data_IF_890065732239
#
_entry.id   IF_890065732239
#
_cell.length_a   1.000
_cell.length_b   1.000
_cell.length_c   1.000
_cell.angle_alpha   90.00
_cell.angle_beta   90.00
_cell.angle_gamma   90.00
#
_symmetry.space_group_name_H-M   'P 1'
#
loop_
_entity.id
_entity.type
_entity.pdbx_description
1 polymer ?
#
# COMPACT_ATOMS: atom_id res chain seq x y z
N UNK A 1 19.37 21.23 -21.89
CA UNK A 1 19.46 19.61 -21.47
C UNK A 1 19.74 18.93 -22.65
N UNK A 2 20.53 17.87 -22.91
CA UNK A 2 20.76 17.27 -24.47
C UNK A 2 19.32 16.71 -24.72
N UNK A 3 19.10 16.31 -25.99
CA UNK A 3 18.35 15.47 -26.55
C UNK A 3 18.60 14.19 -26.64
N UNK A 4 19.92 13.38 -26.31
CA UNK A 4 20.52 12.17 -26.10
C UNK A 4 20.45 11.68 -24.70
N UNK A 5 20.14 12.75 -23.74
CA UNK A 5 19.97 12.71 -22.48
C UNK A 5 18.76 12.42 -22.08
N UNK A 6 17.97 13.12 -22.86
CA UNK A 6 16.47 12.58 -22.70
C UNK A 6 16.52 10.97 -23.43
N UNK A 7 16.99 11.00 -24.81
CA UNK A 7 16.68 9.68 -25.09
C UNK A 7 17.06 8.04 -24.35
N UNK A 8 18.31 8.74 -23.97
CA UNK A 8 18.79 7.28 -22.80
C UNK A 8 18.29 7.10 -21.29
N UNK A 9 17.55 8.52 -20.98
CA UNK A 9 16.24 8.26 -19.96
C UNK A 9 15.02 8.06 -19.89
N UNK A 10 14.93 7.69 -21.42
CA UNK A 10 13.98 7.18 -22.19
C UNK A 10 13.72 5.55 -22.06
N UNK A 11 15.08 5.21 -22.27
CA UNK A 11 15.41 4.07 -22.81
C UNK A 11 15.09 3.08 -21.24
N UNK A 12 15.94 3.60 -20.34
CA UNK A 12 16.42 3.46 -18.80
C UNK A 12 14.34 2.72 -18.14
N UNK A 13 13.75 4.35 -18.47
CA UNK A 13 12.77 4.37 -18.06
C UNK A 13 11.79 3.04 -18.63
N UNK A 14 11.83 2.35 -20.27
CA UNK A 14 10.72 1.82 -21.19
C UNK A 14 11.71 0.27 -20.29
N UNK A 15 12.92 0.06 -20.07
CA UNK A 15 13.41 -0.96 -19.19
C UNK A 15 12.89 -1.03 -17.88
N UNK A 16 13.45 -0.12 -17.35
CA UNK A 16 12.32 -0.10 -16.02
C UNK A 16 10.50 -0.85 -15.70
N UNK A 17 10.17 0.01 -16.79
CA UNK A 17 8.82 -0.39 -16.47
C UNK A 17 8.39 -1.87 -16.92
N UNK A 18 9.14 -1.85 -18.24
CA UNK A 18 9.44 -3.53 -18.81
C UNK A 18 9.88 -4.23 -17.37
N UNK A 19 10.10 -4.21 -16.90
CA UNK A 19 10.79 -5.11 -15.86
C UNK A 19 9.69 -4.92 -14.62
N UNK A 20 8.86 -3.72 -14.37
CA UNK A 20 7.77 -4.20 -13.47
C UNK A 20 6.62 -5.37 -13.44
N UNK A 21 7.03 -5.02 -15.05
CA UNK A 21 5.53 -6.11 -15.52
C UNK A 21 6.00 -8.00 -15.19
N UNK A 22 7.23 -7.98 -14.19
CA UNK A 22 7.86 -9.49 -13.98
C UNK A 22 7.97 -9.07 -12.99
N UNK A 23 8.64 -8.39 -12.19
CA UNK A 23 8.77 -8.43 -10.79
C UNK A 23 7.70 -7.49 -10.36
N UNK A 24 6.17 -6.91 -10.26
CA UNK A 24 5.42 -6.76 -9.72
C UNK A 24 4.63 -8.36 -9.53
N UNK A 25 4.11 -9.26 -9.87
CA UNK A 25 3.72 -9.99 -10.00
C UNK A 25 4.22 -11.14 -9.05
N UNK A 26 6.08 -11.03 -8.98
CA UNK A 26 6.43 -12.14 -8.04
C UNK A 26 6.41 -10.92 -6.78
N UNK A 27 6.82 -9.52 -6.55
CA UNK A 27 7.08 -9.25 -5.51
C UNK A 27 5.13 -9.20 -4.87
N UNK A 28 4.08 -9.08 -5.75
CA UNK A 28 2.86 -9.40 -4.87
C UNK A 28 2.45 -10.88 -4.62
N UNK A 29 3.26 -11.91 -5.55
CA UNK A 29 3.34 -13.70 -4.79
C UNK A 29 3.78 -13.93 -3.13
N UNK A 30 5.39 -12.79 -3.52
CA UNK A 30 6.35 -13.18 -2.16
C UNK A 30 5.40 -12.38 -1.22
N UNK A 31 4.81 -11.06 -1.60
CA UNK A 31 4.40 -10.32 -0.28
C UNK A 31 2.85 -11.23 -0.19
N UNK A 32 2.54 -11.61 -0.29
CA UNK A 32 1.13 -12.28 -0.30
C UNK A 32 1.24 -13.75 0.51
N UNK A 33 2.51 -14.49 0.30
CA UNK A 33 2.42 -15.77 0.82
C UNK A 33 3.50 -15.83 1.66
N UNK A 34 4.29 -14.75 1.69
CA UNK A 34 6.04 -14.99 2.51
C UNK A 34 6.30 -13.48 2.97
N UNK A 35 4.65 -13.09 3.86
CA UNK A 35 5.07 -11.25 3.44
C UNK A 35 6.06 -10.97 4.56
N UNK A 36 6.39 -12.06 5.48
CA UNK A 36 7.47 -11.85 6.59
C UNK A 36 8.67 -11.65 5.89
N UNK A 37 8.97 -12.82 5.19
CA UNK A 37 10.41 -13.04 4.57
C UNK A 37 10.89 -12.01 4.12
N UNK A 38 9.54 -11.44 3.27
CA UNK A 38 9.84 -10.28 2.18
C UNK A 38 10.14 -8.78 3.18
N UNK A 39 9.33 -8.51 4.44
CA UNK A 39 10.04 -7.57 5.47
C UNK A 39 11.24 -7.96 6.05
N UNK A 40 11.42 -8.91 6.12
CA UNK A 40 13.39 -9.01 6.81
C UNK A 40 14.26 -8.91 5.78
N UNK A 41 13.95 -9.10 4.21
CA UNK A 41 15.07 -9.04 2.67
C UNK A 41 15.09 -7.42 3.50
N UNK A 42 13.95 -6.89 3.21
CA UNK A 42 13.84 -5.07 2.98
C UNK A 42 14.75 -4.37 4.41
N UNK A 43 14.02 -5.42 5.48
CA UNK A 43 15.45 -5.05 6.52
C UNK A 43 17.00 -5.02 6.47
N UNK A 44 17.17 -5.87 5.88
CA UNK A 44 18.38 -6.47 5.57
C UNK A 44 19.09 -5.37 4.12
N UNK A 45 18.66 -5.13 3.10
CA UNK A 45 18.69 -4.39 2.18
C UNK A 45 18.88 -3.10 2.85
N UNK A 46 18.43 -2.39 3.69
CA UNK A 46 18.14 -1.20 4.25
C UNK A 46 19.67 -0.53 4.31
N UNK A 47 20.42 -1.58 4.84
CA UNK A 47 21.90 -1.34 5.09
C UNK A 47 23.07 -1.43 3.52
N UNK A 48 22.26 -2.01 2.63
CA UNK A 48 23.02 -2.03 1.22
C UNK A 48 23.26 -0.25 0.91
N UNK A 49 24.14 0.15 -0.10
CA UNK A 49 24.11 1.32 -1.13
C UNK A 49 22.79 1.38 -1.74
N UNK A 50 22.28 2.52 -2.39
CA UNK A 50 20.94 2.90 -2.78
C UNK A 50 21.10 2.31 -4.17
N UNK A 51 22.12 1.59 -4.96
CA UNK A 51 22.00 1.45 -6.26
C UNK A 51 21.83 -0.48 -5.85
N UNK A 52 22.06 -0.84 -4.95
CA UNK A 52 22.23 -2.13 -4.46
C UNK A 52 20.60 -2.74 -3.70
N UNK A 53 20.19 -1.88 -3.61
CA UNK A 53 18.72 -2.01 -2.97
C UNK A 53 17.24 -2.02 -3.94
N UNK A 54 16.25 -3.30 -3.29
CA UNK A 54 15.25 -3.86 -3.73
C UNK A 54 15.74 -4.21 -5.64
N UNK A 55 16.71 -5.00 -5.80
CA UNK A 55 16.87 -5.41 -6.87
C UNK A 55 16.20 -6.52 -7.43
N UNK A 56 15.65 -7.39 -6.48
CA UNK A 56 14.69 -8.63 -6.50
C UNK A 56 13.15 -8.26 -6.59
N UNK A 57 13.13 -6.91 -5.68
CA UNK A 57 12.00 -6.99 -5.50
C UNK A 57 11.23 -5.50 -6.07
N UNK A 58 10.21 -4.97 -6.33
CA UNK A 58 9.74 -3.57 -6.49
C UNK A 58 10.04 -2.68 -5.19
N UNK A 59 10.34 -1.49 -5.36
CA UNK A 59 10.70 -0.32 -4.18
C UNK A 59 9.05 -0.10 -3.74
N UNK A 60 9.52 0.01 -2.12
CA UNK A 60 8.28 -0.59 -1.62
C UNK A 60 7.15 0.55 -1.54
N UNK A 61 7.50 2.15 -2.25
CA UNK A 61 6.35 3.22 -2.33
C UNK A 61 5.68 2.89 -3.93
N UNK A 62 6.68 1.79 -4.37
CA UNK A 62 6.14 1.82 -5.81
C UNK A 62 5.23 0.73 -6.23
N UNK A 63 5.74 -0.35 -5.14
CA UNK A 63 4.89 -1.49 -5.47
C UNK A 63 3.27 -0.93 -4.93
N UNK A 64 3.42 -0.02 -3.64
CA UNK A 64 1.77 0.09 -3.39
C UNK A 64 0.84 0.77 -4.17
N UNK A 65 1.79 1.73 -4.99
CA UNK A 65 0.96 2.82 -6.35
C UNK A 65 0.61 2.03 -7.01
N UNK A 66 1.77 0.90 -7.65
CA UNK A 66 1.25 0.09 -8.84
C UNK A 66 -0.16 -0.74 -8.13
N UNK A 67 -0.23 -1.43 -7.33
CA UNK A 67 -0.91 -2.21 -6.15
C UNK A 67 -2.89 -1.38 -6.55
N UNK A 68 -2.54 0.07 -6.37
CA UNK A 68 -3.47 0.32 -6.17
C UNK A 68 -4.18 1.30 -7.42
N UNK A 69 -3.15 1.23 -8.38
CA UNK A 69 -3.06 1.57 -10.15
C UNK A 69 -3.92 0.31 -10.47
N UNK A 70 -4.10 -0.95 -10.27
CA UNK A 70 -3.95 -2.04 -10.90
C UNK A 70 -5.89 -2.15 -10.14
N UNK A 71 -5.55 -2.22 -9.12
CA UNK A 71 -7.21 -1.63 -8.44
C UNK A 71 -8.04 -1.04 -8.86
N UNK A 72 -7.48 0.14 -8.93
CA UNK A 72 -8.22 1.35 -10.27
C UNK A 72 -8.76 0.87 -11.80
N UNK A 73 -7.69 0.14 -12.20
CA UNK A 73 -7.89 -0.14 -13.63
C UNK A 73 -9.22 -1.51 -13.64
N UNK A 74 -9.14 -2.45 -12.40
CA UNK A 74 -10.03 -3.15 -12.95
C UNK A 74 -11.41 -2.58 -12.39
N UNK A 75 -11.52 -1.68 -11.35
CA UNK A 75 -12.65 -1.24 -11.24
C UNK A 75 -13.28 -0.62 -12.55
N UNK A 76 -12.56 0.31 -13.61
CA UNK A 76 -12.62 0.98 -14.40
C UNK A 76 -13.20 -0.19 -15.35
N UNK A 77 -12.63 -1.19 -15.58
CA UNK A 77 -12.96 -2.44 -16.53
C UNK A 77 -13.65 -3.09 -16.32
N UNK A 78 -14.81 -2.81 -15.05
CA UNK A 78 -16.06 -3.60 -14.52
C UNK A 78 -17.03 -1.90 -14.93
N UNK A 79 -16.71 -1.22 -15.41
CA UNK A 79 -17.44 0.12 -15.55
C UNK A 79 -17.61 0.91 -14.50
N UNK A 80 -17.11 0.67 -13.12
CA UNK A 80 -17.11 1.66 -12.41
C UNK A 80 -17.15 3.13 -12.24
N UNK A 81 -17.71 3.63 -11.99
CA UNK A 81 -17.31 5.17 -11.91
C UNK A 81 -16.87 5.52 -10.28
N UNK A 82 -15.44 6.32 -10.58
CA UNK A 82 -15.16 6.87 -8.70
C UNK A 82 -16.28 7.65 -8.11
N UNK A 83 -16.89 7.24 -6.97
CA UNK A 83 -17.48 8.30 -6.64
C UNK A 83 -17.07 9.48 -5.98
N UNK A 84 -16.06 9.66 -5.59
CA UNK A 84 -15.34 10.85 -5.44
C UNK A 84 -15.06 11.40 -6.31
N UNK A 85 -14.89 11.09 -7.85
CA UNK A 85 -15.21 11.94 -8.68
C UNK A 85 -16.37 12.75 -9.69
N UNK A 86 -17.55 11.93 -9.11
CA UNK A 86 -19.07 12.21 -8.73
C UNK A 86 -19.27 13.27 -7.71
N UNK A 87 -18.65 13.40 -6.31
CA UNK A 87 -19.03 14.11 -5.70
C UNK A 87 -18.18 15.47 -5.98
N UNK A 88 -19.05 16.53 -5.76
CA UNK A 88 -18.25 18.39 -6.34
C UNK A 88 -18.34 19.07 -4.73
N UNK A 89 -18.34 18.72 -3.56
CA UNK A 89 -18.47 19.35 -2.22
C UNK A 89 -17.13 19.25 -1.84
N UNK A 90 -16.87 20.63 -1.10
CA UNK A 90 -15.49 20.53 -0.57
C UNK A 90 -13.89 20.59 -1.40
N UNK A 91 -13.37 19.92 -0.65
CA UNK A 91 -12.11 19.75 -1.44
C UNK A 91 -12.19 18.46 -2.80
N UNK A 92 -12.81 17.95 -2.96
CA UNK A 92 -13.35 17.39 -3.91
C UNK A 92 -12.79 17.91 -5.51
N UNK A 93 -13.19 18.98 -5.33
CA UNK A 93 -12.98 19.85 -6.13
C UNK A 93 -11.47 19.89 -7.08
N UNK A 94 -11.06 19.83 -6.09
CA UNK A 94 -9.34 19.31 -6.50
C UNK A 94 -9.41 18.05 -7.06
N UNK A 95 -10.05 17.14 -7.32
CA UNK A 95 -9.74 15.84 -7.97
C UNK A 95 -10.79 15.69 -9.11
N UNK A 96 -10.09 16.40 -9.83
CA UNK A 96 -11.46 16.54 -11.00
C UNK A 96 -10.88 15.92 -12.08
N UNK A 97 -9.97 15.11 -12.49
CA UNK A 97 -9.46 13.92 -12.89
C UNK A 97 -9.17 12.24 -12.22
N UNK A 98 -8.73 11.73 -13.29
CA UNK A 98 -9.05 9.63 -12.31
C UNK A 98 -7.08 9.96 -11.95
N UNK A 99 -6.02 10.59 -12.24
CA UNK A 99 -5.09 10.73 -11.76
C UNK A 99 -5.23 11.25 -10.42
N UNK A 100 -5.86 12.28 -10.09
CA UNK A 100 -5.70 12.78 -8.86
C UNK A 100 -6.74 12.18 -8.15
N UNK A 101 -7.69 11.63 -8.25
CA UNK A 101 -8.28 10.49 -7.59
C UNK A 101 -7.15 9.05 -7.04
N UNK A 102 -6.38 8.67 -8.13
CA UNK A 102 -5.52 7.92 -7.68
C UNK A 102 -4.37 8.03 -7.06
N UNK A 103 -4.36 9.21 -6.79
CA UNK A 103 -2.85 10.17 -5.94
C UNK A 103 -3.64 10.24 -4.36
N UNK A 104 -5.40 10.38 -4.56
CA UNK A 104 -5.73 10.65 -3.30
C UNK A 104 -5.58 9.35 -2.18
N UNK A 105 -5.91 8.32 -3.55
CA UNK A 105 -5.93 6.54 -3.24
C UNK A 105 -4.62 6.54 -2.36
N UNK A 106 -3.46 6.66 -3.02
CA UNK A 106 -2.07 6.20 -3.03
C UNK A 106 -1.94 7.39 -1.34
N UNK A 107 -2.23 8.51 -0.78
CA UNK A 107 -2.00 9.13 0.00
C UNK A 107 -2.43 8.62 1.52
N UNK A 108 -4.21 7.95 1.16
CA UNK A 108 -5.19 7.83 1.92
C UNK A 108 -4.41 5.84 2.35
N UNK A 109 -4.04 5.35 1.42
CA UNK A 109 -3.78 3.92 1.49
C UNK A 109 -2.08 4.06 2.38
N UNK A 110 -1.26 5.32 2.09
CA UNK A 110 0.11 4.89 2.51
C UNK A 110 0.33 5.43 3.77
N UNK A 111 -1.36 6.50 4.31
CA UNK A 111 -1.36 6.86 6.10
C UNK A 111 -0.96 5.69 6.95
N UNK A 112 -1.85 3.82 6.23
CA UNK A 112 -1.86 3.48 7.31
C UNK A 112 -0.20 2.33 7.40
N UNK A 113 0.61 2.59 6.62
CA UNK A 113 2.02 1.89 6.97
C UNK A 113 2.80 2.77 7.42
N UNK A 114 2.53 4.33 7.05
CA UNK A 114 2.85 5.31 8.08
C UNK A 114 2.62 5.22 9.07
N UNK A 115 1.54 5.41 10.26
CA UNK A 115 0.30 5.45 11.58
C UNK A 115 1.66 3.96 11.76
N UNK A 116 0.95 2.57 11.35
CA UNK A 116 2.35 1.02 11.74
C UNK A 116 3.64 1.59 11.95
N UNK A 117 4.19 1.77 10.95
CA UNK A 117 5.73 2.27 11.26
C UNK A 117 5.90 3.26 12.58
N UNK A 118 4.87 4.59 12.46
CA UNK A 118 5.19 5.15 13.75
C UNK A 118 5.27 4.30 15.00
N UNK A 119 4.32 3.56 15.23
CA UNK A 119 3.80 2.87 15.92
C UNK A 119 5.10 2.27 16.27
N UNK A 120 5.83 1.39 15.72
CA UNK A 120 6.45 0.50 15.09
C UNK A 120 7.99 0.88 16.42
N UNK A 121 8.31 2.44 16.03
CA UNK A 121 9.26 3.11 16.04
C UNK A 121 9.07 3.78 17.79
N UNK A 122 8.15 3.84 17.92
CA UNK A 122 7.61 4.80 19.01
C UNK A 122 7.63 3.13 20.36
N UNK A 123 7.63 2.45 19.85
CA UNK A 123 7.09 1.45 20.64
C UNK A 123 8.88 0.34 21.08
N UNK A 124 9.72 0.94 20.13
CA UNK A 124 11.13 0.57 20.09
C UNK A 124 11.67 1.50 20.97
N UNK A 125 11.16 2.30 21.28
CA UNK A 125 11.76 3.59 21.85
C UNK A 125 12.80 4.44 21.51
N UNK A 126 12.71 4.56 20.27
CA UNK A 126 13.86 5.14 19.01
C UNK A 126 12.84 6.22 18.80
N UNK A 127 13.72 7.77 18.64
CA UNK A 127 13.00 8.97 18.67
C UNK A 127 12.41 9.03 17.01
N UNK A 128 11.39 9.30 17.08
CA UNK A 128 10.54 9.55 15.75
C UNK A 128 11.63 10.64 14.92
N UNK A 129 12.14 10.18 13.67
CA UNK A 129 13.02 11.38 12.80
C UNK A 129 12.97 10.69 11.56
N UNK A 130 13.21 11.38 10.52
CA UNK A 130 12.81 11.10 9.08
C UNK A 130 13.75 9.47 8.74
N UNK A 131 15.09 9.41 9.47
CA UNK A 131 15.90 8.45 9.20
C UNK A 131 15.32 7.06 9.73
N UNK A 132 14.75 7.26 11.29
CA UNK A 132 14.05 6.47 11.92
C UNK A 132 12.47 5.38 11.18
N UNK A 133 12.03 6.37 10.75
CA UNK A 133 11.16 5.97 10.03
C UNK A 133 10.82 5.49 8.75
N UNK A 134 11.92 5.85 7.85
CA UNK A 134 11.93 5.47 6.60
C UNK A 134 11.76 3.97 6.31
N UNK A 135 12.85 3.14 6.97
CA UNK A 135 13.06 2.19 7.06
C UNK A 135 11.44 1.38 7.23
N UNK A 136 11.26 1.45 8.70
CA UNK A 136 9.81 0.44 9.00
C UNK A 136 8.83 0.97 8.40
N UNK A 137 8.34 2.02 7.32
CA UNK A 137 7.58 2.83 6.90
C UNK A 137 7.63 1.74 5.54
N UNK A 138 9.32 1.61 4.81
CA UNK A 138 8.82 1.03 3.65
C UNK A 138 8.87 -0.73 4.21
N UNK A 139 8.97 -1.19 5.25
CA UNK A 139 8.89 -2.98 5.46
C UNK A 139 6.91 -3.08 5.63
N UNK A 140 6.41 -2.03 5.74
CA UNK A 140 4.81 -1.62 6.06
C UNK A 140 4.48 -1.43 4.70
N UNK A 141 4.70 -1.08 3.69
CA UNK A 141 4.27 -0.66 2.38
C UNK A 141 3.99 -2.12 1.81
N UNK A 142 4.73 -3.35 1.79
CA UNK A 142 4.78 -4.74 1.25
C UNK A 142 3.08 -5.07 1.63
N UNK A 143 2.76 -5.11 2.99
CA UNK A 143 1.38 -5.92 3.64
C UNK A 143 0.41 -4.37 3.32
N UNK A 144 0.60 -3.58 3.20
CA UNK A 144 -0.77 -2.83 2.76
C UNK A 144 -0.81 -2.57 1.24
N UNK A 145 -0.12 -2.87 0.01
CA UNK A 145 0.15 -3.02 -1.10
C UNK A 145 -0.91 -4.61 -1.17
N UNK A 146 -0.41 -5.34 -0.70
CA UNK A 146 -1.55 -6.60 -0.97
C UNK A 146 -2.93 -6.24 -0.36
N UNK A 147 -2.99 -5.77 0.74
CA UNK A 147 -4.20 -5.34 1.14
C UNK A 147 -5.38 -4.59 0.66
N UNK A 148 -4.43 -3.36 -0.08
CA UNK A 148 -4.88 -2.42 -0.80
C UNK A 148 -5.74 -3.06 -2.17
N UNK A 149 -4.60 -3.32 -2.53
CA UNK A 149 -4.92 -4.77 -3.90
C UNK A 149 -6.37 -5.18 -3.72
N UNK A 150 -6.21 -6.34 -2.40
CA UNK A 150 -7.39 -6.63 -1.97
C UNK A 150 -8.61 -6.66 -1.69
N UNK A 151 -8.55 -5.26 -1.30
CA UNK A 151 -9.76 -4.54 -1.10
C UNK A 151 -10.14 -3.72 -2.08
N UNK A 152 -9.71 -2.85 -2.96
CA UNK A 152 -9.79 -2.31 -4.19
C UNK A 152 -10.39 -3.36 -5.05
N UNK A 153 -9.72 -4.58 -5.39
CA UNK A 153 -10.41 -5.56 -6.02
C UNK A 153 -12.08 -5.98 -5.70
N UNK A 154 -11.46 -6.63 -4.48
CA UNK A 154 -12.78 -7.11 -3.63
C UNK A 154 -14.15 -5.95 -3.56
N UNK A 155 -13.60 -5.25 -3.76
CA UNK A 155 -14.92 -4.03 -3.34
C UNK A 155 -15.34 -3.78 -4.66
N UNK A 156 -14.59 -3.73 -5.74
CA UNK A 156 -15.19 -3.74 -7.16
C UNK A 156 -16.43 -4.97 -7.53
N UNK A 157 -15.66 -6.19 -7.43
CA UNK A 157 -16.05 -7.16 -7.39
C UNK A 157 -17.67 -7.61 -6.56
N UNK A 158 -17.78 -6.87 -5.44
CA UNK A 158 -18.73 -7.02 -4.36
C UNK A 158 -20.46 -6.19 -5.05
N UNK A 159 -19.43 -5.37 -5.88
CA UNK A 159 -20.82 -4.27 -6.49
C UNK A 159 -21.17 -4.96 -7.78
N UNK A 160 -20.54 -5.64 -8.59
CA UNK A 160 -20.97 -6.29 -9.80
C UNK A 160 -21.99 -7.08 -9.80
N UNK A 161 -22.51 -7.03 -11.01
CA UNK A 161 -24.52 -7.76 -11.46
C UNK A 161 -24.13 -9.19 -11.60
N UNK A 162 -23.27 -9.73 -11.68
CA UNK A 162 -22.96 -11.18 -11.59
C UNK A 162 -23.48 -11.94 -10.46
N UNK A 163 -24.37 -12.67 -9.80
CA UNK A 163 -24.33 -13.89 -8.91
C UNK A 163 -23.25 -14.16 -7.88
N UNK A 164 -22.44 -14.72 -8.44
CA UNK A 164 -21.56 -14.86 -7.88
C UNK A 164 -19.82 -13.96 -7.57
N UNK A 165 -20.13 -12.75 -7.88
CA UNK A 165 -19.24 -11.83 -8.10
C UNK A 165 -19.00 -10.94 -6.46
N UNK A 166 -20.18 -11.19 -5.76
CA UNK A 166 -20.27 -9.92 -4.53
C UNK A 166 -19.57 -11.09 -3.72
N UNK A 167 -19.97 -12.58 -3.77
CA UNK A 167 -19.69 -13.85 -2.68
C UNK A 167 -17.96 -13.54 -2.82
N UNK A 168 -17.37 -13.88 -4.04
CA UNK A 168 -15.92 -13.64 -4.24
C UNK A 168 -15.14 -12.33 -3.88
N UNK A 169 -15.90 -10.97 -4.32
CA UNK A 169 -15.29 -10.00 -3.78
C UNK A 169 -15.45 -10.06 -2.19
N UNK A 170 -16.52 -10.23 -0.83
CA UNK A 170 -16.75 -9.88 0.17
C UNK A 170 -15.13 -11.40 0.59
N UNK A 171 -15.62 -12.47 -0.01
CA UNK A 171 -14.79 -13.14 0.75
C UNK A 171 -12.93 -12.73 0.40
N UNK A 172 -12.72 -11.87 -0.59
CA UNK A 172 -11.64 -11.49 -1.15
C UNK A 172 -11.32 -10.08 -0.45
N UNK A 173 -12.27 -9.58 0.03
CA UNK A 173 -12.14 -8.34 1.33
C UNK A 173 -11.93 -8.51 2.58
N UNK A 174 -12.26 -9.77 3.69
CA UNK A 174 -12.27 -10.18 4.32
C UNK A 174 -10.74 -10.89 4.60
N UNK A 175 -10.87 -11.65 3.53
CA UNK A 175 -9.00 -12.08 3.26
C UNK A 175 -8.49 -11.50 3.32
N UNK A 176 -8.21 -10.32 3.05
CA UNK A 176 -7.50 -9.35 2.65
C UNK A 176 -7.41 -8.45 4.22
N UNK A 177 -8.30 -8.28 4.63
CA UNK A 177 -7.96 -7.30 6.26
C UNK A 177 -7.78 -8.66 7.07
N UNK A 178 -7.92 -10.13 7.43
CA UNK A 178 -7.52 -11.19 7.61
C UNK A 178 -5.68 -11.62 7.30
N UNK A 179 -5.62 -11.07 6.98
CA UNK A 179 -3.80 -10.85 5.78
C UNK A 179 -3.06 -10.61 6.55
N UNK A 180 -3.70 -8.88 6.38
CA UNK A 180 -3.02 -8.04 6.99
C UNK A 180 -2.72 -7.90 8.56
N UNK A 181 -4.07 -8.32 9.09
CA UNK A 181 -4.07 -8.06 10.84
C UNK A 181 -2.91 -9.14 11.31
N UNK A 182 -3.07 -10.31 10.69
CA UNK A 182 -1.76 -11.86 10.93
C UNK A 182 -0.33 -11.26 10.87
N UNK A 183 -0.34 -10.15 9.47
CA UNK A 183 1.21 -10.29 9.10
C UNK A 183 1.50 -9.64 10.10
N UNK A 184 0.89 -8.29 10.10
CA UNK A 184 1.18 -7.07 11.04
C UNK A 184 1.36 -7.65 12.76
N UNK A 185 0.42 -8.38 13.05
CA UNK A 185 0.63 -8.84 14.68
C UNK A 185 1.83 -10.23 14.57
N UNK A 186 1.92 -10.72 13.87
CA UNK A 186 3.63 -11.05 13.57
C UNK A 186 5.00 -10.72 13.96
N UNK A 187 4.26 -9.65 12.62
CA UNK A 187 5.69 -8.46 12.70
C UNK A 187 6.25 -7.90 13.69
N UNK A 188 5.22 -6.91 14.12
CA UNK A 188 5.29 -6.16 15.49
C UNK A 188 5.55 -7.60 17.12
N UNK A 189 5.54 -8.74 17.28
CA UNK A 189 5.37 -9.74 17.81
C UNK A 189 7.04 -9.83 17.87
N UNK A 190 7.64 -9.97 16.68
CA UNK A 190 8.95 -10.22 16.25
C UNK A 190 9.84 -9.21 16.42
N UNK A 191 9.33 -7.85 15.94
CA UNK A 191 10.30 -6.84 15.92
C UNK A 191 10.18 -6.43 17.38
N UNK A 192 9.49 -6.24 17.96
CA UNK A 192 9.45 -5.73 19.48
C UNK A 192 9.43 -6.20 20.73
N UNK A 193 9.64 -8.03 20.39
CA UNK A 193 10.26 -9.03 21.00
C UNK A 193 9.02 -9.31 22.09
N UNK A 194 7.60 -9.26 21.66
CA UNK A 194 6.50 -8.92 22.80
C UNK A 194 5.74 -9.83 22.30
N UNK A 195 4.67 -10.60 23.51
CA UNK A 195 3.20 -11.88 23.06
C UNK A 195 2.52 -10.88 22.04
N UNK A 196 2.28 -12.15 21.19
CA UNK A 196 1.02 -11.80 20.10
C UNK A 196 -0.31 -11.13 20.50
N UNK A 197 -0.83 -11.14 22.17
CA UNK A 197 -1.77 -10.56 22.12
C UNK A 197 -1.40 -8.66 22.23
N UNK A 198 -0.11 -8.22 23.15
CA UNK A 198 0.51 -7.04 23.14
C UNK A 198 0.60 -6.60 21.82
N UNK A 199 1.25 -7.41 20.76
CA UNK A 199 1.39 -7.39 19.17
C UNK A 199 0.23 -6.85 18.58
N UNK A 200 -1.20 -7.86 18.65
CA UNK A 200 -2.08 -7.04 18.16
C UNK A 200 -3.08 -5.93 18.67
N UNK A 201 -2.71 -5.95 20.22
CA UNK A 201 -3.11 -4.48 20.47
C UNK A 201 -2.72 -3.40 19.84
N UNK A 202 -1.06 -3.38 19.52
CA UNK A 202 -0.61 -2.04 19.38
C UNK A 202 -0.61 -1.76 17.41
N UNK A 203 -0.76 -3.27 16.81
CA UNK A 203 -1.78 -3.09 15.40
C UNK A 203 -2.97 -2.79 15.38
N UNK A 204 -3.99 -2.90 16.34
CA UNK A 204 -5.28 -2.13 16.53
C UNK A 204 -5.03 -0.51 16.55
N UNK A 205 -4.33 -0.46 17.34
CA UNK A 205 -4.09 1.13 17.76
C UNK A 205 -3.88 1.53 16.30
N UNK A 206 -2.34 0.90 15.97
CA UNK A 206 -2.39 1.90 14.36
C UNK A 206 -2.84 1.82 13.06
N UNK A 207 -3.55 0.92 13.55
CA UNK A 207 -4.92 0.92 12.35
C UNK A 207 -6.19 2.05 12.55
N UNK A 208 -6.37 1.81 13.77
CA UNK A 208 -7.29 3.25 14.43
C UNK A 208 -6.54 4.32 13.99
N UNK A 209 -5.65 4.66 14.45
CA UNK A 209 -4.97 5.60 13.82
C UNK A 209 -5.02 6.24 12.96
N UNK A 210 -4.98 5.21 11.47
CA UNK A 210 -5.03 5.13 10.43
C UNK A 210 -6.11 5.89 9.46
N UNK A 211 -7.26 4.71 10.27
CA UNK A 211 -8.54 4.88 10.16
C UNK A 211 -9.21 6.27 10.30
N UNK A 212 -8.91 6.49 11.50
CA UNK A 212 -9.38 7.89 11.80
C UNK A 212 -8.62 9.50 11.08
N UNK A 213 -7.68 9.10 10.73
CA UNK A 213 -6.86 9.79 9.69
C UNK A 213 -7.80 9.38 8.42
N UNK A 214 -7.93 8.61 7.77
CA UNK A 214 -8.81 8.48 6.69
C UNK A 214 -10.33 9.24 6.73
N UNK A 215 -10.66 8.75 7.79
CA UNK A 215 -12.30 9.90 8.37
C UNK A 215 -12.21 11.19 8.10
N UNK A 216 -10.97 11.75 8.71
CA UNK A 216 -11.07 13.09 8.94
C UNK A 216 -10.40 13.84 7.32
N UNK A 217 -10.06 12.99 6.61
CA UNK A 217 -9.42 13.80 5.42
C UNK A 217 -11.03 13.70 4.57
N UNK A 218 -11.84 12.21 4.74
CA UNK A 218 -13.05 12.06 4.57
C UNK A 218 -14.10 13.41 4.35
N UNK A 219 -14.00 13.57 5.68
CA UNK A 219 -14.67 14.32 6.23
C UNK A 219 -14.59 15.93 5.61
N UNK A 220 -13.02 16.37 4.98
CA UNK A 220 -12.49 17.23 4.80
C UNK A 220 -13.30 17.23 2.79
N UNK A 221 -13.99 16.35 2.41
CA UNK A 221 -14.25 16.25 1.55
C UNK A 221 -15.84 16.21 1.36
N UNK A 222 -16.26 16.22 1.65
CA UNK A 222 -17.74 16.19 2.31
C UNK A 222 -18.34 17.27 2.67
N UNK A 223 -17.42 18.29 3.23
CA UNK A 223 -17.61 19.65 3.85
C UNK A 223 -17.45 20.67 3.03
#
# INVERSE_FOLDING_TARGET
MDFMKWLNSLDELLYEVMSWLLFFPLTLWRAAFRPIGVMEEINREAVLPDDQRYQAVLSPPLFLALALLIGHSVATALGQTDAIIANRDGLADLVDDNASALVLRVIVFASFPLFLASRLVRRLGTKLNRNSLQQPFYEQCYPAAVFALGISVGTSLSQDHHPIAPIIGSCMVTISIVNLWIVETRWFARVLNIGYLRAAGNVLIGLLEGAVFVLAVGFLFTR
#
